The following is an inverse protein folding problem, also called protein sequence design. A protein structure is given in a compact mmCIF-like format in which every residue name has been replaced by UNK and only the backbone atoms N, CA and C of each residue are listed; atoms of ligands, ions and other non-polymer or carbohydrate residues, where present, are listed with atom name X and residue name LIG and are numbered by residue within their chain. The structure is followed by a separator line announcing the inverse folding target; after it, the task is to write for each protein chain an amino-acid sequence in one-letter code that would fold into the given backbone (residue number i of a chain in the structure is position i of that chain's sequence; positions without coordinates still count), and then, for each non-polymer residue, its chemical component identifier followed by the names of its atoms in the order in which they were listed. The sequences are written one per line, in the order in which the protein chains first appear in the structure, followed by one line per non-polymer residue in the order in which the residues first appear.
data_IF_512080567257
#
_entry.id   IF_512080567257
#
_cell.length_a   1.000
_cell.length_b   1.000
_cell.length_c   1.000
_cell.angle_alpha   90.00
_cell.angle_beta   90.00
_cell.angle_gamma   90.00
#
_symmetry.space_group_name_H-M   'P 1'
#
loop_
_entity.id
_entity.type
_entity.pdbx_description
1 polymer ?
#
# COMPACT_ATOMS: atom_id res chain seq x y z
N UNK A 1 -12.32 19.03 0.10
CA UNK A 1 -11.73 18.38 1.50
C UNK A 1 -11.26 16.98 0.82
N UNK A 2 -9.93 16.17 1.01
CA UNK A 2 -9.30 15.24 0.43
C UNK A 2 -10.20 13.96 1.94
N UNK A 3 -10.58 13.19 1.78
CA UNK A 3 -11.67 12.81 2.56
C UNK A 3 -9.95 11.64 3.48
N UNK A 4 -10.20 11.97 4.55
CA UNK A 4 -9.09 11.38 5.27
C UNK A 4 -9.12 9.86 5.52
N UNK A 5 -8.10 9.71 5.10
CA UNK A 5 -7.68 7.66 5.13
C UNK A 5 -8.20 7.23 6.95
N UNK A 6 -9.06 6.50 6.48
CA UNK A 6 -9.41 5.10 7.85
C UNK A 6 -8.31 3.97 7.87
N UNK A 7 -8.08 3.63 8.95
CA UNK A 7 -7.61 2.93 9.45
C UNK A 7 -7.83 1.39 8.68
N UNK A 8 -9.24 1.15 8.36
CA UNK A 8 -9.39 0.14 7.39
C UNK A 8 -9.01 0.44 6.11
N UNK A 9 -9.08 1.79 5.59
CA UNK A 9 -8.88 1.83 4.52
C UNK A 9 -7.34 1.51 4.24
N UNK A 10 -6.18 2.14 4.90
CA UNK A 10 -5.18 2.01 5.45
C UNK A 10 -4.47 0.57 5.51
N UNK A 11 -5.08 -0.27 6.21
CA UNK A 11 -4.99 -1.40 6.32
C UNK A 11 -5.24 -2.15 5.09
N UNK A 12 -6.56 -2.44 4.34
CA UNK A 12 -6.59 -3.14 3.01
C UNK A 12 -5.82 -2.95 2.30
N UNK A 13 -5.04 -1.73 2.29
CA UNK A 13 -3.82 -1.44 0.84
C UNK A 13 -2.77 -1.79 1.54
N UNK A 14 -2.18 -1.86 2.98
CA UNK A 14 -0.89 -2.20 3.56
C UNK A 14 -1.20 -4.24 3.56
N UNK A 15 -2.36 -4.82 3.52
CA UNK A 15 -2.30 -6.54 3.35
C UNK A 15 -2.17 -7.11 2.13
N UNK A 16 -3.10 -6.01 0.57
CA UNK A 16 -2.78 -6.05 -0.59
C UNK A 16 -1.51 -6.18 -0.84
N UNK A 17 -0.73 -5.24 -0.39
CA UNK A 17 0.73 -4.68 -0.85
C UNK A 17 1.56 -5.44 0.03
N UNK A 18 1.41 -5.97 1.13
CA UNK A 18 2.18 -7.11 1.64
C UNK A 18 2.07 -8.69 0.83
N UNK A 19 0.86 -8.96 0.47
CA UNK A 19 0.78 -10.03 -0.35
C UNK A 19 1.70 -10.02 -1.94
N UNK A 20 1.06 -8.98 -2.37
CA UNK A 20 1.57 -8.87 -3.95
C UNK A 20 3.50 -9.10 -3.29
N UNK A 21 4.06 -8.13 -1.90
CA UNK A 21 5.28 -8.32 -1.91
C UNK A 21 5.97 -9.73 -1.60
N UNK A 22 5.00 -10.28 -0.86
CA UNK A 22 5.03 -11.71 -0.89
C UNK A 22 5.66 -12.29 -2.18
N UNK A 23 4.52 -12.66 -2.63
CA UNK A 23 4.74 -13.29 -4.13
C UNK A 23 5.46 -12.47 -5.39
N UNK A 24 6.09 -11.46 -5.10
CA UNK A 24 7.09 -10.75 -6.08
C UNK A 24 8.31 -11.56 -6.89
N UNK A 25 8.96 -12.37 -6.13
CA UNK A 25 9.97 -13.31 -5.73
C UNK A 25 9.66 -14.10 -6.86
N UNK A 26 8.49 -14.70 -7.22
CA UNK A 26 7.89 -16.11 -7.76
C UNK A 26 7.85 -15.31 -9.80
N UNK A 27 8.26 -14.57 -9.93
CA UNK A 27 8.08 -13.80 -11.19
C UNK A 27 7.07 -13.79 -11.74
N UNK A 28 5.79 -14.18 -11.27
CA UNK A 28 4.24 -14.18 -11.68
C UNK A 28 3.84 -12.94 -10.93
N UNK A 29 3.94 -11.93 -12.01
CA UNK A 29 3.15 -10.58 -11.65
C UNK A 29 1.88 -10.43 -11.70
N UNK A 30 0.79 -10.54 -10.68
CA UNK A 30 0.23 -10.57 -10.10
C UNK A 30 -0.93 -8.93 -10.74
N UNK A 31 -1.26 -8.98 -12.30
CA UNK A 31 -2.03 -7.88 -13.37
C UNK A 31 -2.26 -6.70 -12.07
N UNK A 32 -1.23 -5.74 -11.52
CA UNK A 32 -1.72 -4.74 -10.82
C UNK A 32 -2.95 -4.49 -10.88
N UNK A 33 -3.66 -4.33 -12.22
CA UNK A 33 -4.92 -3.84 -12.69
C UNK A 33 -5.72 -4.95 -11.60
N UNK A 34 -5.95 -6.68 -11.32
CA UNK A 34 -6.78 -7.34 -10.77
C UNK A 34 -6.90 -6.62 -8.95
N UNK A 35 -5.64 -6.23 -8.37
CA UNK A 35 -5.67 -6.09 -6.78
C UNK A 35 -6.47 -4.44 -7.08
N UNK A 36 -6.11 -3.53 -7.71
CA UNK A 36 -6.81 -2.31 -7.88
C UNK A 36 -8.25 -2.83 -8.06
N UNK A 37 -8.93 -3.35 -8.64
CA UNK A 37 -10.42 -3.63 -9.13
C UNK A 37 -10.98 -4.01 -8.24
N UNK A 38 -9.83 -5.08 -7.63
CA UNK A 38 -10.45 -5.74 -5.61
C UNK A 38 -10.70 -4.90 -4.79
N UNK A 39 -9.85 -4.14 -4.39
CA UNK A 39 -9.83 -2.73 -3.69
C UNK A 39 -11.04 -2.00 -3.76
N UNK A 40 -10.84 -1.28 -5.27
CA UNK A 40 -11.90 -0.15 -5.47
C UNK A 40 -13.15 -0.80 -5.61
N UNK A 41 -13.54 -2.03 -5.45
CA UNK A 41 -15.07 -3.09 -5.85
C UNK A 41 -15.67 -3.37 -4.53
N UNK A 42 -14.50 -3.63 -3.47
CA UNK A 42 -14.32 -3.76 -2.26
C UNK A 42 -14.23 -2.56 -0.98
N UNK A 43 -13.16 -3.25 -0.33
CA UNK A 43 -13.33 -2.08 0.89
C UNK A 43 -12.46 -0.78 0.45
N UNK A 44 -12.11 -0.21 -0.38
CA UNK A 44 -11.94 1.09 -0.84
C UNK A 44 -12.83 1.90 -1.71
N UNK A 45 -14.03 1.38 -2.17
CA UNK A 45 -15.00 2.10 -2.92
C UNK A 45 -15.17 3.13 -2.84
N UNK A 46 -15.14 4.43 -1.80
CA UNK A 46 -15.00 5.52 -2.22
C UNK A 46 -13.83 6.07 -2.72
N UNK A 47 -12.51 5.23 -2.92
CA UNK A 47 -11.36 5.72 -3.84
C UNK A 47 -11.14 5.20 -5.14
N UNK A 48 -10.52 6.59 -5.54
CA UNK A 48 -10.46 6.50 -7.31
C UNK A 48 -8.66 5.51 -7.31
N UNK A 49 -8.63 4.48 -8.19
CA UNK A 49 -7.63 3.64 -8.52
C UNK A 49 -6.74 4.37 -8.73
N UNK A 50 -7.05 5.76 -9.01
CA UNK A 50 -5.24 6.74 -8.72
C UNK A 50 -4.98 7.12 -7.32
N UNK A 51 -6.11 7.23 -6.58
CA UNK A 51 -5.39 7.13 -5.06
C UNK A 51 -4.87 6.40 -4.37
N UNK A 52 -5.09 4.99 -4.87
CA UNK A 52 -4.86 3.14 -4.04
C UNK A 52 -3.65 3.17 -5.05
N UNK A 53 -3.23 3.62 -6.09
CA UNK A 53 -1.94 3.55 -6.55
C UNK A 53 -0.80 4.38 -6.32
N UNK A 54 -1.59 5.40 -5.68
CA UNK A 54 -0.75 6.50 -5.17
C UNK A 54 -0.61 6.47 -3.23
N UNK A 55 -1.47 5.23 -2.79
CA UNK A 55 -1.38 5.11 -1.86
C UNK A 55 -0.08 3.31 -1.65
N UNK A 56 -0.10 3.24 -2.42
CA UNK A 56 0.95 1.53 -2.45
C UNK A 56 2.21 2.00 -2.98
N UNK A 57 2.34 3.88 -3.48
CA UNK A 57 3.47 4.28 -3.77
C UNK A 57 4.18 5.09 -2.01
N UNK A 58 3.21 5.70 -1.78
CA UNK A 58 3.25 5.87 -0.39
C UNK A 58 3.69 4.62 0.93
N UNK A 59 3.01 3.35 0.50
CA UNK A 59 3.46 2.45 1.38
C UNK A 59 4.96 1.99 1.48
N UNK A 60 5.50 2.24 -0.37
CA UNK A 60 6.80 1.77 -0.72
C UNK A 60 7.49 2.94 0.18
N UNK A 61 7.57 3.90 0.46
CA UNK A 61 8.44 5.01 1.11
C UNK A 61 8.66 4.78 2.39
N UNK A 62 7.08 4.18 2.88
CA UNK A 62 8.03 4.08 4.67
C UNK A 62 8.13 2.48 4.72
N UNK A 63 8.26 1.75 3.91
CA UNK A 63 9.48 0.63 3.55
C UNK A 63 10.49 1.14 3.48
N UNK A 64 11.23 2.15 2.24
CA UNK A 64 12.42 2.77 2.26
C UNK A 64 12.90 3.22 3.64
N UNK A 65 11.74 3.78 4.36
CA UNK A 65 12.44 4.66 5.72
C UNK A 65 13.13 3.47 6.31
N UNK A 66 12.44 2.77 6.18
CA UNK A 66 12.77 1.32 7.61
C UNK A 66 13.90 0.46 6.73
N UNK A 67 14.11 0.82 5.68
CA UNK A 67 15.63 0.16 4.66
C UNK A 67 15.21 -1.33 4.26
N UNK A 68 14.21 -1.40 4.21
CA UNK A 68 13.41 -2.60 3.33
C UNK A 68 13.13 -2.43 1.94
N UNK A 69 13.20 -3.91 1.24
CA UNK A 69 12.78 -3.67 -0.16
C UNK A 69 11.24 -3.13 -0.23
N UNK A 70 11.02 -2.56 -1.18
CA UNK A 70 9.53 -2.03 -1.96
C UNK A 70 9.08 -2.90 -2.87
N UNK A 71 7.82 -3.15 -3.47
CA UNK A 71 7.05 -3.15 -4.34
C UNK A 71 7.69 -2.91 -5.42
N UNK A 72 7.98 -3.91 -6.81
CA UNK A 72 8.31 -3.04 -7.64
C UNK A 72 7.53 -2.32 -8.48
N UNK A 73 7.69 -1.42 -9.11
CA UNK A 73 6.96 -0.53 -9.91
C UNK A 73 6.05 -0.18 -9.01
N UNK A 74 5.81 0.66 -7.90
CA UNK A 74 5.50 1.22 -6.96
C UNK A 74 6.55 2.21 -6.23
N UNK A 75 7.28 3.31 -7.24
CA UNK A 75 8.16 3.93 -6.85
C UNK A 75 7.80 4.60 -5.58
N UNK A 76 8.93 5.00 -4.82
CA UNK A 76 8.66 5.73 -3.23
C UNK A 76 7.79 7.08 -3.30
N UNK A 77 6.52 7.13 -2.82
CA UNK A 77 6.24 8.49 -2.53
C UNK A 77 6.07 9.01 -1.24
N UNK A 78 7.22 9.91 -1.08
CA UNK A 78 7.16 10.59 0.44
C UNK A 78 6.19 11.71 0.81
N UNK A 79 4.84 12.02 0.11
CA UNK A 79 3.91 13.06 0.50
C UNK A 79 3.08 12.03 1.41
N UNK A 80 3.39 11.16 2.57
CA UNK A 80 2.51 10.60 2.90
C UNK A 80 1.42 11.59 4.40
N UNK A 81 2.62 12.09 5.03
CA UNK A 81 2.32 12.94 6.26
C UNK A 81 2.61 12.00 7.36
N UNK A 82 2.91 12.93 8.30
CA UNK A 82 3.08 11.79 9.56
C UNK A 82 2.86 10.87 10.70
N UNK A 83 1.40 10.78 10.07
CA UNK A 83 -0.25 10.42 11.17
C UNK A 83 -0.45 9.43 10.12
N UNK A 84 0.01 9.35 8.96
CA UNK A 84 -0.48 7.66 7.94
C UNK A 84 0.86 7.37 8.25
N UNK A 85 2.16 7.69 7.84
CA UNK A 85 2.95 7.26 7.68
C UNK A 85 3.18 6.60 9.15
N UNK A 86 3.24 6.93 10.45
CA UNK A 86 2.89 6.26 11.97
C UNK A 86 1.96 5.12 11.21
N UNK A 87 0.77 5.41 11.05
CA UNK A 87 -0.14 4.05 10.87
C UNK A 87 -0.19 3.16 10.31
N UNK A 88 0.88 2.99 8.88
CA UNK A 88 1.31 2.48 7.75
C UNK A 88 2.22 1.54 8.34
N UNK A 89 3.36 2.32 9.27
CA UNK A 89 4.67 1.61 9.70
C UNK A 89 4.10 0.77 10.94
N UNK A 90 3.17 0.70 11.81
CA UNK A 90 2.41 0.10 12.51
C UNK A 90 1.65 -1.23 12.00
N UNK A 91 1.32 -1.05 11.15
CA UNK A 91 0.51 -2.35 10.22
C UNK A 91 1.17 -3.12 9.54
N UNK A 92 2.51 -2.23 9.00
CA UNK A 92 3.77 -3.28 7.99
C UNK A 92 4.37 -4.18 9.30
N UNK A 93 4.59 -3.64 10.32
CA UNK A 93 5.25 -4.32 11.57
C UNK A 93 4.32 -5.26 11.71
N UNK A 94 3.38 -5.22 12.17
CA UNK A 94 2.12 -6.40 12.31
C UNK A 94 2.07 -7.48 11.16
N UNK A 95 2.55 -7.23 10.30
CA UNK A 95 2.52 -8.15 8.66
C UNK A 95 4.09 -8.32 8.53
N UNK A 96 4.77 -7.94 9.49
CA UNK A 96 6.50 -8.86 9.97
C UNK A 96 7.23 -8.49 8.22
N UNK A 97 6.98 -7.12 7.87
CA UNK A 97 7.71 -6.69 6.90
C UNK A 97 8.50 -5.37 6.70
N UNK A 98 8.59 -5.03 8.49
CA UNK A 98 9.26 -3.91 8.72
C UNK A 98 10.17 -4.45 10.52
#
# INVERSE_FOLDING_TARGET
MAELWTDAELQACVEAYAKLLREQPNAASVPKKDMLDRLQTGPLKSRTKGSIEYRMANISAVMEEHGREWLRGYVPARNVGPTNSSKIAKMLKAEGLI
#
